data_IF_453716581221
#
_entry.id   IF_453716581221
#
_cell.length_a   1.000
_cell.length_b   1.000
_cell.length_c   1.000
_cell.angle_alpha   90.00
_cell.angle_beta   90.00
_cell.angle_gamma   90.00
#
_symmetry.space_group_name_H-M   'P 1'
#
loop_
_entity.id
_entity.type
_entity.pdbx_description
1 polymer ?
#
# COMPACT_ATOMS: atom_id res chain seq x y z
N UNK A 1 -17.17 21.25 13.39
CA UNK A 1 -15.44 20.53 13.70
C UNK A 1 -15.57 19.45 13.70
N UNK A 2 -15.81 18.25 13.00
CA UNK A 2 -15.58 16.84 13.26
C UNK A 2 -14.21 16.09 13.30
N UNK A 3 -13.69 15.98 14.31
CA UNK A 3 -12.41 15.62 14.12
C UNK A 3 -12.66 14.07 14.59
N UNK A 4 -12.47 13.23 13.11
CA UNK A 4 -12.12 11.75 13.49
C UNK A 4 -11.12 11.17 14.11
N UNK A 5 -11.03 10.78 15.12
CA UNK A 5 -9.94 9.97 15.93
C UNK A 5 -10.17 8.83 15.36
N UNK A 6 -8.46 8.01 15.17
CA UNK A 6 -8.35 6.90 14.91
C UNK A 6 -7.21 6.43 16.08
N UNK A 7 -8.34 5.36 16.82
CA UNK A 7 -7.89 4.95 18.01
C UNK A 7 -6.70 3.53 17.36
N UNK A 8 -5.75 3.61 18.01
CA UNK A 8 -4.92 2.27 18.13
C UNK A 8 -5.08 1.57 19.34
N UNK A 9 -5.69 0.55 19.12
CA UNK A 9 -6.52 -0.18 20.63
C UNK A 9 -5.84 -1.99 20.63
N UNK A 10 -4.54 -1.95 20.46
CA UNK A 10 -3.64 -3.07 21.16
C UNK A 10 -4.83 -3.93 21.99
N UNK A 11 -5.10 -4.99 22.07
CA UNK A 11 -6.02 -5.34 22.57
C UNK A 11 -5.17 -6.51 23.77
N UNK A 12 -4.50 -6.13 24.91
CA UNK A 12 -4.21 -6.68 25.97
C UNK A 12 -5.46 -7.10 26.74
N UNK A 13 -5.57 -8.68 26.24
CA UNK A 13 -6.72 -9.44 26.94
C UNK A 13 -5.23 -9.75 28.62
N UNK A 14 -5.79 -9.08 29.65
CA UNK A 14 -5.41 -9.85 30.62
C UNK A 14 -6.32 -10.47 31.50
N UNK A 15 -6.56 -12.23 31.40
CA UNK A 15 -7.63 -12.61 32.11
C UNK A 15 -7.99 -12.72 33.83
N UNK A 16 -9.14 -12.15 33.71
CA UNK A 16 -9.66 -12.03 35.11
C UNK A 16 -9.91 -13.47 35.43
N UNK A 17 -9.59 -14.08 36.77
CA UNK A 17 -9.87 -15.45 37.64
C UNK A 17 -10.84 -15.01 38.41
N UNK A 18 -12.11 -15.44 38.47
CA UNK A 18 -13.33 -16.06 39.10
C UNK A 18 -13.76 -17.24 38.69
N UNK A 19 -13.14 -18.53 39.12
CA UNK A 19 -13.62 -19.96 38.69
C UNK A 19 -14.84 -20.12 40.37
N UNK A 20 -16.16 -20.46 40.22
CA UNK A 20 -16.93 -21.54 40.92
C UNK A 20 -16.96 -22.99 40.58
N UNK A 21 -16.78 -23.50 41.24
CA UNK A 21 -16.62 -24.98 41.28
C UNK A 21 -17.96 -25.65 40.52
N UNK A 22 -17.88 -26.61 39.77
CA UNK A 22 -18.61 -27.71 39.16
C UNK A 22 -18.66 -28.11 37.80
N UNK A 23 -18.11 -29.33 37.97
CA UNK A 23 -18.29 -30.68 37.11
C UNK A 23 -16.84 -31.05 36.40
N UNK A 24 -16.50 -32.20 37.10
CA UNK A 24 -15.41 -33.03 35.93
C UNK A 24 -16.30 -34.15 34.84
N UNK A 25 -15.54 -33.67 33.86
CA UNK A 25 -16.00 -35.04 32.81
C UNK A 25 -14.71 -35.20 31.73
N UNK A 26 -14.08 -36.31 32.25
CA UNK A 26 -12.56 -36.28 31.11
C UNK A 26 -13.04 -36.55 29.90
N UNK A 27 -12.04 -36.22 28.95
CA UNK A 27 -11.50 -36.52 27.86
C UNK A 27 -10.17 -36.88 27.75
N UNK A 28 -9.86 -37.70 27.81
CA UNK A 28 -8.41 -37.56 27.63
C UNK A 28 -7.81 -37.91 26.00
N UNK A 29 -7.44 -36.79 25.73
CA UNK A 29 -6.38 -37.42 23.83
C UNK A 29 -5.40 -37.60 24.17
N UNK A 30 -4.57 -38.75 23.90
CA UNK A 30 -3.06 -38.71 23.72
C UNK A 30 -2.25 -38.13 22.74
N UNK A 31 -0.64 -37.37 23.68
CA UNK A 31 -0.15 -36.78 23.05
C UNK A 31 1.02 -37.82 22.44
N UNK A 32 0.46 -37.77 21.31
CA UNK A 32 1.89 -38.57 20.19
C UNK A 32 2.60 -37.66 20.11
N UNK A 33 3.68 -37.35 20.74
CA UNK A 33 4.67 -36.70 20.22
C UNK A 33 5.83 -37.26 19.35
N UNK A 34 5.80 -37.07 17.79
CA UNK A 34 6.25 -37.44 17.05
C UNK A 34 8.06 -36.97 16.81
N UNK A 35 8.57 -37.84 17.53
CA UNK A 35 10.23 -37.45 17.72
C UNK A 35 10.72 -37.99 16.17
N UNK A 36 11.22 -37.11 15.60
CA UNK A 36 11.92 -37.22 14.44
C UNK A 36 13.18 -37.55 14.69
N UNK A 37 13.90 -38.30 14.87
CA UNK A 37 15.61 -38.65 14.72
C UNK A 37 16.09 -38.41 13.60
N UNK A 38 17.15 -37.37 13.85
CA UNK A 38 17.90 -37.16 12.56
C UNK A 38 19.14 -38.29 12.73
N UNK A 39 19.02 -39.23 12.03
CA UNK A 39 20.49 -39.91 11.90
C UNK A 39 21.29 -39.12 11.01
N UNK A 40 22.40 -39.40 11.73
CA UNK A 40 23.94 -38.40 11.16
C UNK A 40 24.71 -39.88 10.03
N UNK A 41 24.06 -38.98 8.75
CA UNK A 41 25.17 -39.84 7.66
C UNK A 41 26.66 -39.54 7.62
N UNK A 42 27.29 -40.85 7.84
CA UNK A 42 28.78 -40.73 7.53
C UNK A 42 29.30 -40.69 6.45
N UNK A 43 29.58 -39.94 5.78
CA UNK A 43 30.37 -39.80 4.87
C UNK A 43 31.74 -39.90 5.00
N UNK A 44 32.12 -41.34 4.75
CA UNK A 44 33.67 -41.73 4.93
C UNK A 44 34.61 -41.59 3.87
N UNK A 45 35.11 -40.72 3.85
CA UNK A 45 36.06 -39.74 2.09
C UNK A 45 37.46 -41.38 2.56
N UNK A 46 37.33 -42.31 1.44
CA UNK A 46 38.19 -43.18 1.25
C UNK A 46 39.55 -41.92 0.49
N UNK A 47 40.55 -41.85 1.24
CA UNK A 47 41.14 -41.14 0.78
C UNK A 47 42.13 -41.99 -0.19
N UNK A 48 42.35 -42.07 -1.07
CA UNK A 48 43.57 -43.06 -2.35
C UNK A 48 44.65 -42.32 -2.06
N UNK A 49 45.49 -42.61 -1.59
CA UNK A 49 47.18 -42.24 -1.45
C UNK A 49 47.36 -42.41 -3.24
N UNK A 50 47.93 -41.16 -3.97
CA UNK A 50 48.64 -41.36 -4.50
C UNK A 50 49.85 -40.50 -4.32
N UNK A 51 51.24 -41.56 -4.09
CA UNK A 51 52.60 -41.02 -4.49
C UNK A 51 53.31 -40.52 -5.43
N UNK A 52 53.68 -39.69 -5.36
CA UNK A 52 54.99 -39.14 -5.68
C UNK A 52 55.34 -39.13 -6.89
N UNK A 53 55.15 -38.01 -7.54
CA UNK A 53 56.30 -37.62 -8.79
C UNK A 53 57.01 -35.89 -8.43
N UNK A 54 57.83 -36.24 -8.03
CA UNK A 54 58.80 -34.60 -8.14
C UNK A 54 59.26 -33.83 -9.57
N UNK A 55 59.00 -33.32 -10.23
CA UNK A 55 59.72 -33.18 -11.54
C UNK A 55 59.73 -31.38 -10.98
N UNK A 56 60.77 -30.39 -10.91
CA UNK A 56 60.53 -29.05 -10.87
C UNK A 56 61.00 -28.66 -11.99
N UNK A 57 59.96 -27.82 -12.49
CA UNK A 57 60.69 -26.88 -14.14
C UNK A 57 60.19 -25.43 -13.64
N UNK A 58 61.66 -24.93 -13.35
CA UNK A 58 61.78 -23.19 -13.08
C UNK A 58 60.59 -21.99 -13.92
N UNK A 59 60.86 -21.04 -13.01
CA UNK A 59 60.80 -19.86 -12.86
C UNK A 59 60.37 -19.60 -14.28
N UNK A 60 59.64 -18.91 -14.67
CA UNK A 60 59.11 -17.63 -15.98
C UNK A 60 57.97 -16.84 -15.48
N UNK A 61 57.98 -15.79 -15.21
CA UNK A 61 57.17 -14.65 -14.22
C UNK A 61 56.38 -14.40 -15.34
N UNK A 62 55.44 -14.12 -14.93
CA UNK A 62 53.73 -13.24 -15.83
C UNK A 62 53.16 -13.67 -13.89
N UNK A 63 53.49 -12.34 -13.25
CA UNK A 63 52.36 -12.24 -12.45
C UNK A 63 50.97 -11.42 -13.63
N UNK A 64 49.83 -12.22 -14.06
CA UNK A 64 48.53 -12.08 -14.43
C UNK A 64 47.62 -11.59 -12.73
N UNK A 65 47.43 -10.41 -12.62
CA UNK A 65 46.96 -9.98 -11.32
C UNK A 65 45.42 -10.32 -12.33
N UNK A 66 44.85 -10.67 -12.26
CA UNK A 66 43.12 -10.74 -12.36
C UNK A 66 42.99 -10.39 -11.01
N UNK A 67 42.74 -9.01 -11.54
CA UNK A 67 41.77 -7.97 -10.48
C UNK A 67 40.44 -8.33 -10.87
N UNK A 68 40.18 -9.58 -9.87
CA UNK A 68 38.65 -9.61 -9.78
C UNK A 68 38.09 -8.22 -9.61
N UNK A 69 37.23 -7.06 -10.73
CA UNK A 69 36.68 -6.31 -10.55
C UNK A 69 35.23 -7.41 -9.90
N UNK A 70 35.06 -6.60 -8.57
CA UNK A 70 33.84 -6.94 -8.17
C UNK A 70 32.71 -5.96 -8.62
N UNK A 71 32.35 -6.15 -9.91
CA UNK A 71 30.94 -5.90 -10.58
C UNK A 71 29.78 -5.85 -9.73
N UNK A 72 30.04 -4.57 -8.57
CA UNK A 72 28.64 -4.63 -8.11
C UNK A 72 28.08 -4.14 -8.80
N UNK A 73 27.16 -5.41 -9.69
CA UNK A 73 25.45 -4.62 -10.19
C UNK A 73 25.00 -3.25 -9.99
N UNK A 74 25.67 -2.27 -9.64
CA UNK A 74 24.67 -1.14 -9.26
C UNK A 74 23.17 -1.37 -10.15
N UNK A 75 22.24 -1.62 -9.39
CA UNK A 75 20.70 -1.80 -9.87
C UNK A 75 21.07 -0.43 -10.90
N UNK A 76 20.57 -1.10 -12.02
CA UNK A 76 20.47 0.61 -12.99
C UNK A 76 19.23 1.07 -12.47
N UNK A 77 19.51 2.27 -12.00
CA UNK A 77 18.23 3.52 -11.80
C UNK A 77 17.47 3.90 -12.64
N UNK A 78 16.04 3.42 -12.44
CA UNK A 78 15.26 3.75 -13.46
C UNK A 78 14.86 5.35 -13.55
N UNK A 79 15.18 5.81 -14.80
CA UNK A 79 15.39 7.31 -15.26
C UNK A 79 13.39 7.39 -15.72
N UNK A 80 12.70 8.39 -15.38
CA UNK A 80 11.35 8.64 -16.13
C UNK A 80 10.43 9.16 -15.48
N UNK A 81 9.25 9.48 -16.00
CA UNK A 81 8.38 10.30 -15.44
C UNK A 81 6.89 9.80 -14.69
N UNK A 82 7.23 9.95 -13.29
CA UNK A 82 5.80 9.24 -12.39
C UNK A 82 5.10 10.57 -12.38
N UNK A 83 3.62 10.08 -12.19
CA UNK A 83 2.30 10.95 -12.05
C UNK A 83 2.09 10.23 -11.07
N UNK A 84 1.72 10.73 -10.14
CA UNK A 84 1.30 10.61 -8.63
C UNK A 84 -0.43 11.46 -8.91
N UNK A 85 -2.27 11.12 -8.62
CA UNK A 85 -2.60 11.74 -8.30
C UNK A 85 -3.42 11.54 -6.98
N UNK A 86 -3.23 12.22 -6.18
CA UNK A 86 -4.02 12.19 -4.90
C UNK A 86 -5.19 12.90 -4.87
N UNK A 87 -6.49 11.71 -4.45
CA UNK A 87 -7.68 12.38 -3.92
C UNK A 87 -8.46 11.87 -2.48
N UNK A 88 -9.27 12.67 -1.89
CA UNK A 88 -9.87 12.34 -0.76
C UNK A 88 -11.24 11.21 -1.59
N UNK A 89 -11.37 10.05 -0.37
CA UNK A 89 -12.54 9.40 -0.76
C UNK A 89 -13.70 10.41 -1.00
N UNK A 90 -15.09 9.75 -0.92
CA UNK A 90 -15.99 10.66 -1.97
C UNK A 90 -16.68 11.27 -0.53
N UNK A 91 -18.20 11.48 -0.47
CA UNK A 91 -19.14 11.74 0.57
C UNK A 91 -19.18 10.96 1.65
N UNK A 92 -19.53 11.49 2.56
CA UNK A 92 -20.19 10.26 3.48
C UNK A 92 -21.25 10.26 3.96
N UNK A 93 -21.96 9.14 5.17
CA UNK A 93 -23.40 9.76 5.57
C UNK A 93 -23.20 10.73 7.01
N UNK A 94 -24.58 11.17 7.34
CA UNK A 94 -24.20 12.02 8.60
C UNK A 94 -23.78 11.09 9.58
N UNK A 95 -23.68 9.72 9.94
CA UNK A 95 -23.58 9.16 11.14
C UNK A 95 -22.09 8.32 10.51
N UNK A 96 -21.59 8.75 9.26
CA UNK A 96 -20.20 8.76 8.56
C UNK A 96 -20.57 6.96 8.29
N UNK A 97 -20.69 5.56 9.27
CA UNK A 97 -20.56 4.51 8.79
C UNK A 97 -19.47 3.79 8.38
N UNK A 98 -18.14 4.20 8.16
CA UNK A 98 -17.30 4.01 7.29
C UNK A 98 -17.04 4.05 6.20
N UNK A 99 -18.76 4.00 4.83
CA UNK A 99 -19.11 3.98 3.86
C UNK A 99 -19.25 5.07 3.31
N UNK A 100 -19.87 5.19 1.86
CA UNK A 100 -19.78 6.18 1.62
C UNK A 100 -21.35 6.91 1.58
N UNK A 101 -21.74 7.91 0.70
CA UNK A 101 -23.67 8.27 0.78
C UNK A 101 -23.70 7.86 -0.83
N UNK A 102 -24.80 8.03 -1.17
CA UNK A 102 -24.84 8.04 -2.69
C UNK A 102 -24.55 9.02 -3.44
N UNK A 103 -24.25 10.56 -3.00
CA UNK A 103 -23.62 11.29 -3.51
C UNK A 103 -22.13 10.69 -4.09
N UNK A 104 -21.15 10.59 -2.76
CA UNK A 104 -20.07 9.54 -2.94
C UNK A 104 -20.09 8.49 -3.80
N UNK A 105 -20.74 7.90 -3.84
CA UNK A 105 -21.05 6.76 -4.78
C UNK A 105 -21.57 7.18 -6.35
N UNK A 106 -21.74 8.08 -6.40
CA UNK A 106 -22.13 9.06 -8.19
C UNK A 106 -20.81 9.55 -8.19
N UNK A 107 -19.90 10.28 -7.55
CA UNK A 107 -18.76 10.55 -7.63
C UNK A 107 -17.44 9.50 -8.00
N UNK A 108 -17.80 8.54 -7.15
CA UNK A 108 -17.05 7.23 -7.48
C UNK A 108 -17.19 6.95 -8.68
N UNK A 109 -18.33 6.51 -9.60
CA UNK A 109 -18.48 6.93 -10.85
C UNK A 109 -18.27 7.42 -12.17
N UNK A 110 -18.38 8.62 -11.51
CA UNK A 110 -17.69 9.47 -12.46
C UNK A 110 -16.49 9.70 -12.35
N UNK A 111 -16.00 9.37 -11.15
CA UNK A 111 -14.31 9.37 -11.26
C UNK A 111 -13.36 8.36 -12.11
N UNK A 112 -14.38 7.31 -12.46
CA UNK A 112 -13.63 5.89 -13.57
C UNK A 112 -13.83 6.61 -14.96
N UNK A 113 -14.09 7.65 -15.32
CA UNK A 113 -14.40 8.69 -16.56
C UNK A 113 -13.65 9.69 -16.07
N UNK A 114 -13.56 10.69 -15.59
CA UNK A 114 -12.31 11.29 -14.67
C UNK A 114 -10.59 11.86 -15.17
N UNK A 115 -10.83 10.41 -14.32
CA UNK A 115 -9.43 10.67 -14.20
C UNK A 115 -8.41 10.39 -15.13
N UNK A 116 -9.27 8.75 -15.95
CA UNK A 116 -8.60 8.90 -17.21
C UNK A 116 -8.60 9.69 -18.33
N UNK A 117 -9.27 10.17 -18.24
CA UNK A 117 -9.71 11.76 -19.02
C UNK A 117 -8.62 12.83 -18.89
N UNK A 118 -8.16 13.08 -17.73
CA UNK A 118 -7.61 14.34 -17.40
C UNK A 118 -5.96 13.86 -17.75
N UNK A 119 -5.97 12.68 -16.88
CA UNK A 119 -4.21 12.18 -16.16
C UNK A 119 -3.70 10.83 -17.35
N UNK A 120 -4.74 10.50 -18.16
CA UNK A 120 -4.32 9.15 -18.80
C UNK A 120 -4.35 8.00 -17.69
N UNK A 121 -4.46 6.58 -18.38
CA UNK A 121 -4.86 5.80 -17.64
C UNK A 121 -4.13 5.49 -16.23
N UNK A 122 -4.62 4.85 -15.56
CA UNK A 122 -3.44 4.67 -13.98
C UNK A 122 -2.64 3.02 -14.92
N UNK A 123 -1.21 2.40 -14.44
CA UNK A 123 -0.75 1.63 -14.05
C UNK A 123 -1.05 1.10 -12.86
N UNK A 124 -1.13 1.51 -11.60
CA UNK A 124 -1.40 1.36 -10.24
C UNK A 124 -2.65 1.80 -9.60
N UNK A 125 -3.15 1.46 -8.38
CA UNK A 125 -4.08 2.10 -7.95
C UNK A 125 -3.64 1.77 -6.24
N UNK A 126 -4.49 2.64 -5.86
CA UNK A 126 -3.65 2.44 -3.76
C UNK A 126 -5.10 3.18 -3.49
N UNK A 127 -5.34 2.39 -2.52
CA UNK A 127 -6.47 2.61 -1.18
C UNK A 127 -6.32 2.41 -0.12
N UNK A 128 -6.52 3.20 1.08
CA UNK A 128 -5.95 2.70 2.55
C UNK A 128 -6.77 1.17 3.09
N UNK A 129 -6.11 0.45 3.44
CA UNK A 129 -6.88 -0.53 3.79
C UNK A 129 -8.03 -0.51 4.68
N UNK A 130 -9.42 -1.24 4.45
CA UNK A 130 -10.69 -1.48 4.78
C UNK A 130 -10.50 -2.21 6.71
N UNK A 131 -9.44 -2.78 7.28
CA UNK A 131 -9.04 -3.77 8.33
C UNK A 131 -9.24 -2.59 9.37
N UNK A 132 -8.99 -1.97 9.45
CA UNK A 132 -8.72 -0.51 10.70
C UNK A 132 -10.13 0.02 10.64
N UNK A 133 -10.64 0.15 11.64
CA UNK A 133 -11.97 0.90 11.84
C UNK A 133 -11.89 2.18 12.15
N UNK A 134 -12.86 2.92 11.66
CA UNK A 134 -13.27 4.65 12.24
C UNK A 134 -14.20 4.44 13.44
N UNK A 135 -14.27 5.62 14.37
CA UNK A 135 -15.15 5.42 15.21
C UNK A 135 -16.20 6.78 14.86
N UNK A 136 -17.11 6.73 14.22
CA UNK A 136 -18.16 7.82 14.20
C UNK A 136 -19.36 7.32 14.48
N UNK A 137 -20.28 8.49 14.03
CA UNK A 137 -21.74 8.63 14.60
C UNK A 137 -22.14 9.06 16.20
N UNK A 138 -23.09 9.29 16.67
CA UNK A 138 -23.38 9.46 18.18
C UNK A 138 -23.16 8.65 19.20
N UNK A 139 -22.79 7.67 18.99
CA UNK A 139 -22.68 6.41 19.89
C UNK A 139 -20.64 5.88 19.95
N UNK A 140 -19.90 6.82 19.28
CA UNK A 140 -18.76 6.09 18.98
C UNK A 140 -18.61 4.63 18.30
N UNK A 141 -19.70 4.47 17.53
CA UNK A 141 -19.48 3.20 17.02
C UNK A 141 -18.28 2.57 16.03
N UNK A 142 -17.94 1.61 15.59
CA UNK A 142 -16.76 1.45 15.38
C UNK A 142 -16.98 1.01 14.09
N UNK A 143 -16.91 1.54 12.92
CA UNK A 143 -17.22 0.53 11.24
C UNK A 143 -15.92 0.45 10.40
N UNK A 144 -15.95 -0.35 9.87
CA UNK A 144 -14.51 -0.81 8.68
C UNK A 144 -14.34 0.32 7.88
N UNK A 145 -13.26 1.20 7.72
CA UNK A 145 -12.88 1.92 7.24
C UNK A 145 -13.07 1.80 5.36
N UNK A 146 -13.80 1.87 4.54
CA UNK A 146 -14.12 1.35 3.30
C UNK A 146 -13.85 2.53 2.22
N UNK A 147 -14.61 3.70 2.55
CA UNK A 147 -14.67 4.68 2.03
C UNK A 147 -13.84 4.97 0.64
N UNK A 148 -12.46 4.96 1.09
CA UNK A 148 -11.47 5.25 0.06
C UNK A 148 -10.97 4.10 -1.25
N UNK A 149 -10.97 2.60 -0.36
CA UNK A 149 -11.70 1.59 -1.49
C UNK A 149 -12.86 2.20 -2.28
N UNK A 150 -13.98 2.18 -1.73
CA UNK A 150 -15.36 2.28 -2.49
C UNK A 150 -14.98 3.37 -3.69
N UNK A 151 -14.43 4.22 -3.07
CA UNK A 151 -14.11 5.92 -4.27
C UNK A 151 -13.38 5.31 -5.27
N UNK A 152 -12.59 4.51 -5.02
CA UNK A 152 -11.21 4.51 -6.39
C UNK A 152 -11.75 2.66 -7.51
N UNK A 153 -12.73 2.24 -6.46
CA UNK A 153 -13.15 0.93 -7.72
C UNK A 153 -13.77 0.90 -8.25
N UNK A 154 -14.21 1.82 -8.47
CA UNK A 154 -14.93 1.59 -10.07
C UNK A 154 -13.65 2.36 -11.15
N UNK A 155 -13.16 3.29 -10.88
CA UNK A 155 -11.95 3.41 -11.58
C UNK A 155 -10.85 2.10 -12.12
N UNK A 156 -10.62 1.36 -10.89
CA UNK A 156 -9.74 0.20 -11.24
C UNK A 156 -10.41 -0.61 -12.14
N UNK A 157 -11.90 -0.80 -11.82
CA UNK A 157 -12.57 -1.74 -12.37
C UNK A 157 -12.53 -1.22 -13.82
N UNK A 158 -12.83 -0.42 -14.15
CA UNK A 158 -12.80 0.47 -15.79
C UNK A 158 -11.66 0.14 -16.16
N UNK A 159 -10.20 0.24 -14.91
CA UNK A 159 -9.03 -0.02 -16.22
C UNK A 159 -8.69 -1.47 -16.08
N UNK A 160 -9.39 -2.05 -15.44
CA UNK A 160 -8.93 -4.01 -15.41
C UNK A 160 -7.87 -4.04 -14.26
N UNK A 161 -7.22 -3.06 -13.67
CA UNK A 161 -6.61 -3.13 -12.77
C UNK A 161 -6.82 -3.15 -11.24
N UNK A 162 -6.44 -4.03 -10.60
CA UNK A 162 -6.70 -4.30 -8.90
C UNK A 162 -6.09 -3.21 -7.91
N UNK A 163 -6.55 -3.05 -7.15
CA UNK A 163 -6.36 -1.91 -5.57
C UNK A 163 -5.27 -2.42 -4.66
N UNK A 164 -4.49 -2.11 -5.20
CA UNK A 164 -3.74 -2.34 -3.59
C UNK A 164 -4.11 -1.43 -2.47
N UNK A 165 -4.29 -2.61 -1.30
CA UNK A 165 -4.55 -1.99 -0.18
C UNK A 165 -3.68 -3.01 0.93
N UNK A 166 -2.70 -2.64 0.90
CA UNK A 166 -1.12 -3.04 2.00
C UNK A 166 -1.28 -2.00 2.68
N UNK A 167 -1.44 -1.15 3.13
CA UNK A 167 -1.48 0.38 3.73
C UNK A 167 -2.68 0.93 4.26
N UNK A 168 -2.45 0.38 5.80
CA UNK A 168 -3.58 1.37 6.41
C UNK A 168 -3.83 3.02 6.43
N UNK A 169 -4.32 3.90 6.46
CA UNK A 169 -4.67 5.16 6.46
C UNK A 169 -3.60 5.74 6.99
N UNK A 170 -3.15 5.53 8.42
CA UNK A 170 -2.39 6.29 8.98
C UNK A 170 -0.34 5.75 8.84
N UNK A 171 -0.46 4.68 7.84
CA UNK A 171 0.66 3.81 7.55
C UNK A 171 1.32 4.78 5.98
N UNK A 172 1.17 5.93 6.41
CA UNK A 172 1.87 7.62 5.55
C UNK A 172 3.02 7.14 5.21
N UNK A 173 4.34 7.05 5.76
CA UNK A 173 5.29 6.93 5.80
C UNK A 173 5.88 5.67 5.07
N UNK A 174 5.45 4.56 5.11
CA UNK A 174 5.23 3.05 4.28
C UNK A 174 4.48 3.15 3.11
N UNK A 175 3.54 3.91 2.92
CA UNK A 175 3.26 4.40 1.50
C UNK A 175 4.05 5.11 0.83
N UNK A 176 4.59 6.40 1.25
CA UNK A 176 5.56 7.08 1.03
C UNK A 176 6.88 6.45 0.37
N UNK A 177 7.63 5.75 1.21
CA UNK A 177 7.99 4.57 0.76
C UNK A 177 8.64 4.00 -0.60
N UNK A 178 7.02 2.85 -0.49
CA UNK A 178 6.25 2.06 -1.36
C UNK A 178 6.10 2.79 -2.80
N UNK A 179 5.88 4.28 -2.85
CA UNK A 179 5.41 5.15 -3.68
C UNK A 179 6.84 5.35 -4.80
N UNK A 180 8.21 5.31 -4.15
CA UNK A 180 9.11 5.82 -4.39
C UNK A 180 10.09 4.88 -5.14
N UNK A 181 9.05 3.74 -5.09
CA UNK A 181 10.18 3.17 -5.47
C UNK A 181 10.67 2.53 -7.00
N UNK A 182 12.14 2.26 -7.38
CA UNK A 182 11.76 2.34 -8.77
C UNK A 182 11.01 2.04 -10.09
N UNK A 183 10.27 0.70 -9.37
CA UNK A 183 9.49 0.15 -10.45
C UNK A 183 8.06 0.96 -10.40
N UNK A 184 8.08 2.27 -10.07
CA UNK A 184 6.64 3.14 -10.07
C UNK A 184 7.41 4.49 -11.00
N UNK A 185 8.48 4.71 -11.40
CA UNK A 185 8.93 5.70 -11.59
C UNK A 185 8.95 5.98 -13.39
N UNK A 186 7.80 5.02 -14.03
CA UNK A 186 7.77 5.62 -15.57
C UNK A 186 5.60 5.13 -15.37
N UNK A 187 5.13 5.19 -14.02
CA UNK A 187 3.78 5.08 -14.19
C UNK A 187 3.23 6.44 -13.96
N UNK A 188 1.64 5.81 -14.33
CA UNK A 188 0.80 6.65 -13.94
C UNK A 188 0.12 5.90 -12.42
N UNK A 189 -0.19 6.99 -11.34
CA UNK A 189 -0.73 5.70 -10.11
C UNK A 189 -1.99 6.96 -9.49
N UNK A 190 -2.83 6.24 -9.03
CA UNK A 190 -4.14 6.93 -8.46
C UNK A 190 -4.23 6.62 -7.17
N UNK A 191 -4.57 7.30 -6.30
CA UNK A 191 -3.95 7.13 -4.98
C UNK A 191 -5.42 7.52 -4.13
N UNK A 192 -6.84 6.77 -3.26
CA UNK A 192 -7.86 7.47 -2.86
C UNK A 192 -7.54 7.05 -1.43
N UNK A 193 -7.92 8.55 -0.51
CA UNK A 193 -7.53 7.94 0.78
C UNK A 193 -7.56 8.84 1.79
N UNK A 194 -7.65 9.05 2.90
CA UNK A 194 -8.16 9.90 4.12
C UNK A 194 -8.03 11.70 3.92
N UNK A 195 -8.67 12.54 4.18
CA UNK A 195 -7.88 13.50 4.17
C UNK A 195 -7.08 14.44 4.98
N UNK A 196 -7.06 13.70 6.46
CA UNK A 196 -6.53 14.03 7.74
C UNK A 196 -4.93 13.20 7.50
N UNK A 197 -4.77 12.41 6.43
CA UNK A 197 -3.84 11.86 5.99
C UNK A 197 -3.06 12.19 5.11
N UNK A 198 -3.75 12.49 3.96
CA UNK A 198 -3.25 13.18 2.81
C UNK A 198 -1.67 14.34 2.91
N UNK A 199 -2.58 15.26 3.33
CA UNK A 199 -1.41 15.99 3.73
C UNK A 199 0.36 15.53 3.99
N UNK A 200 0.33 15.04 5.19
CA UNK A 200 1.43 14.00 5.84
C UNK A 200 1.64 13.27 4.03
N UNK A 201 1.52 12.28 3.96
CA UNK A 201 1.18 11.65 2.70
C UNK A 201 2.05 12.16 1.71
N UNK A 202 0.97 13.35 1.02
CA UNK A 202 2.02 13.89 -0.01
C UNK A 202 3.05 14.59 0.10
N UNK A 203 3.80 15.22 1.74
CA UNK A 203 4.18 15.96 1.94
C UNK A 203 5.62 14.77 1.85
N UNK A 204 5.32 13.74 2.69
CA UNK A 204 6.48 12.55 2.27
C UNK A 204 6.99 12.22 0.89
N UNK A 205 5.67 11.79 0.18
CA UNK A 205 6.77 11.33 -1.46
C UNK A 205 6.87 12.18 -1.81
N UNK A 206 6.99 13.62 -1.65
CA UNK A 206 7.73 14.63 -2.16
C UNK A 206 9.34 14.70 -1.82
N UNK A 207 9.18 14.66 -0.65
CA UNK A 207 10.29 14.51 0.59
C UNK A 207 11.15 13.44 -0.14
N UNK A 208 10.77 12.39 0.07
CA UNK A 208 11.57 11.14 -0.34
C UNK A 208 12.02 10.98 -2.05
N UNK A 209 11.13 11.31 -2.40
CA UNK A 209 11.98 11.21 -4.61
C UNK A 209 13.01 12.58 -4.55
N UNK A 210 12.91 13.64 -3.96
CA UNK A 210 13.53 14.51 -3.94
C UNK A 210 14.97 14.55 -3.05
N UNK A 211 14.67 14.02 -1.89
CA UNK A 211 15.88 13.76 -0.90
C UNK A 211 15.80 14.93 -0.27
N UNK A 212 15.01 16.28 -0.18
CA UNK A 212 14.88 17.53 0.07
C UNK A 212 13.55 17.76 1.12
N UNK A 213 13.68 18.56 2.20
CA UNK A 213 11.85 18.39 2.65
C UNK A 213 11.14 19.62 1.93
N UNK A 214 10.02 18.92 1.50
CA UNK A 214 9.13 19.46 1.32
C UNK A 214 7.45 20.04 2.07
N UNK A 215 6.94 20.92 2.00
CA UNK A 215 5.50 20.94 2.79
C UNK A 215 4.94 21.91 1.20
N UNK A 216 3.96 20.37 0.18
CA UNK A 216 3.34 21.16 -0.48
C UNK A 216 2.14 21.58 -0.06
N UNK A 217 1.13 21.07 1.02
CA UNK A 217 0.32 21.28 1.71
C UNK A 217 -0.01 20.99 3.52
N UNK A 218 -0.30 21.84 4.01
CA UNK A 218 -0.13 21.93 5.51
C UNK A 218 -1.54 21.29 6.03
N UNK A 219 -2.68 21.31 5.01
CA UNK A 219 -4.13 20.87 5.67
C UNK A 219 -5.06 20.33 4.27
N UNK A 220 -5.81 19.62 4.46
CA UNK A 220 -7.22 19.49 3.86
C UNK A 220 -8.62 19.39 4.49
N UNK A 221 -9.18 20.29 4.14
CA UNK A 221 -10.10 20.75 4.43
C UNK A 221 -11.35 19.43 4.64
N UNK A 222 -11.99 19.84 5.84
CA UNK A 222 -12.77 18.60 5.96
C UNK A 222 -14.05 18.23 5.10
N UNK A 223 -14.13 19.63 4.38
CA UNK A 223 -15.48 19.78 3.36
C UNK A 223 -15.31 19.63 2.09
N UNK A 224 -13.50 19.47 1.47
CA UNK A 224 -12.64 19.49 0.64
C UNK A 224 -13.27 18.15 -0.16
N UNK A 225 -14.00 17.46 -1.04
CA UNK A 225 -13.95 16.39 -1.92
C UNK A 225 -13.48 16.61 -3.24
N UNK A 226 -13.17 17.87 -3.58
CA UNK A 226 -12.72 18.06 -5.34
C UNK A 226 -11.78 18.19 -5.62
N UNK A 227 -10.81 18.33 -4.85
CA UNK A 227 -9.55 18.79 -4.72
C UNK A 227 -8.93 17.54 -4.95
N UNK A 228 -8.07 17.34 -6.74
CA UNK A 228 -6.92 16.27 -6.86
C UNK A 228 -5.39 17.23 -6.48
N UNK A 229 -4.61 16.32 -5.60
CA UNK A 229 -3.21 16.80 -5.78
C UNK A 229 -2.74 15.52 -6.66
N UNK A 230 -1.54 16.39 -7.47
CA UNK A 230 -0.96 16.09 -8.71
C UNK A 230 0.46 16.00 -8.72
N UNK A 231 1.33 15.04 -8.03
CA UNK A 231 2.84 15.47 -8.19
C UNK A 231 3.25 14.59 -9.07
N UNK A 232 4.12 15.70 -10.21
CA UNK A 232 5.05 15.02 -11.42
C UNK A 232 6.17 14.64 -10.75
N UNK A 233 6.98 13.81 -11.08
CA UNK A 233 8.84 13.16 -10.57
C UNK A 233 9.03 13.31 -11.89
N UNK A 234 9.87 14.23 -12.46
CA UNK A 234 11.06 13.43 -13.12
C UNK A 234 12.48 12.52 -12.51
N UNK A 235 12.57 11.91 -12.37
CA UNK A 235 13.74 10.74 -11.88
C UNK A 235 14.43 10.99 -12.48
N UNK A 236 15.94 10.97 -12.15
CA UNK A 236 17.38 11.01 -12.83
C UNK A 236 18.09 10.60 -11.53
N UNK A 237 19.01 9.58 -11.58
CA UNK A 237 19.89 8.85 -11.10
C UNK A 237 19.80 8.88 -9.55
N UNK A 238 18.07 8.42 -9.48
CA UNK A 238 17.41 8.00 -8.29
C UNK A 238 16.82 9.37 -7.14
N UNK A 239 16.87 10.61 -7.99
CA UNK A 239 16.21 11.68 -7.70
C UNK A 239 15.52 11.94 -8.45
N UNK A 240 14.63 12.74 -7.74
CA UNK A 240 13.22 13.46 -8.50
C UNK A 240 12.98 14.67 -8.70
N UNK A 241 13.10 15.95 -9.76
CA UNK A 241 12.76 16.89 -9.75
C UNK A 241 11.10 16.74 -9.61
N UNK A 242 10.66 17.52 -8.77
CA UNK A 242 8.75 17.86 -8.59
C UNK A 242 8.45 18.97 -8.86
N UNK A 243 7.13 18.21 -9.72
CA UNK A 243 6.12 19.39 -9.58
C UNK A 243 4.46 18.83 -9.07
N UNK A 244 4.13 20.21 -8.49
CA UNK A 244 3.19 19.44 -7.91
C UNK A 244 1.94 20.84 -8.58
N UNK A 245 0.71 20.28 -8.74
CA UNK A 245 -0.14 21.00 -8.82
C UNK A 245 -1.53 20.45 -8.43
N UNK A 246 -2.69 21.66 -7.98
CA UNK A 246 -3.73 21.31 -7.59
C UNK A 246 -4.72 21.04 -8.66
N UNK A 247 -5.90 20.43 -8.94
CA UNK A 247 -7.13 20.28 -9.87
C UNK A 247 -8.02 20.21 -9.26
N UNK A 248 -9.69 20.81 -9.54
CA UNK A 248 -11.02 20.11 -9.24
C UNK A 248 -11.68 19.40 -10.05
N UNK A 249 -12.50 18.25 -9.46
CA UNK A 249 -12.88 17.54 -10.23
C UNK A 249 -14.51 17.77 -10.75
N UNK A 250 -14.83 18.83 -10.49
CA UNK A 250 -15.83 19.19 -10.78
C UNK A 250 -17.34 18.78 -10.74
N UNK A 251 -17.34 17.87 -9.46
CA UNK A 251 -18.31 17.06 -9.08
C UNK A 251 -18.67 17.24 -7.98
N UNK A 252 -18.96 18.38 -7.06
CA UNK A 252 -19.46 18.81 -6.03
C UNK A 252 -21.19 18.94 -6.01
N UNK A 253 -21.69 18.93 -6.87
CA UNK A 253 -23.01 19.53 -7.60
C UNK A 253 -23.45 18.15 -8.36
N UNK A 254 -22.94 17.06 -7.74
CA UNK A 254 -23.16 15.37 -8.38
C UNK A 254 -24.52 15.24 -7.50
N UNK A 255 -25.33 14.28 -8.04
CA UNK A 255 -26.70 13.89 -7.77
C UNK A 255 -26.41 13.20 -6.38
N UNK A 256 -27.31 13.38 -5.40
CA UNK A 256 -28.12 13.05 -3.91
C UNK A 256 -28.49 11.64 -3.85
N UNK A 257 -29.17 11.29 -4.40
CA UNK A 257 -29.75 10.25 -5.17
C UNK A 257 -29.05 8.73 -5.33
N UNK A 258 -29.23 7.97 -4.70
CA UNK A 258 -28.75 6.73 -4.87
C UNK A 258 -28.71 6.35 -6.29
N UNK A 259 -27.98 5.86 -7.47
CA UNK A 259 -27.98 5.29 -8.57
C UNK A 259 -29.41 4.10 -8.69
N UNK A 260 -29.77 4.05 -9.67
CA UNK A 260 -30.76 3.20 -10.07
C UNK A 260 -30.58 2.00 -10.52
N UNK A 261 -30.40 0.83 -10.13
CA UNK A 261 -30.12 -0.41 -10.51
C UNK A 261 -31.11 -0.48 -11.97
N UNK A 262 -30.56 -0.88 -13.02
CA UNK A 262 -30.83 -1.05 -14.09
C UNK A 262 -31.73 -2.03 -14.18
N UNK A 263 -33.38 -1.77 -15.13
CA UNK A 263 -34.58 -2.49 -14.80
C UNK A 263 -34.41 -3.44 -15.24
N UNK A 264 -34.25 -4.81 -14.69
CA UNK A 264 -33.97 -5.92 -16.24
C UNK A 264 -35.43 -6.95 -15.81
N UNK A 265 -35.59 -6.49 -17.58
CA UNK A 265 -37.10 -6.45 -17.44
C UNK A 265 -37.43 -8.52 -17.54
N UNK A 266 -38.27 -9.06 -16.36
CA UNK A 266 -38.53 -10.20 -15.86
C UNK A 266 -39.19 -10.99 -17.06
N UNK A 267 -38.82 -10.74 -18.41
CA UNK A 267 -39.14 -11.58 -19.81
C UNK A 267 -38.36 -12.30 -20.36
N UNK A 268 -37.78 -13.99 -19.53
CA UNK A 268 -37.76 -13.96 -20.15
C UNK A 268 -37.98 -15.51 -20.23
#
# INVERSE_FOLDING_TARGET
METTRYIDREHRRTPDASLGPGLSALIRCTEDAITMTLKPLSLALRLKRYSYIMLPLLLAGGAIGLTLESRTSRAEQVDGVQTLIFLRHGEKPAGGLGQLNCQGLNRAMNLATLLPEKFGNADFVFAANPTRNVEEGELDNSYSYIRPLMTISPSAIKLGLPVNIKFSANDTSALADELVEDKYHNATIYTAWSHGYLPELINKVASEASGEKHTITDDWSGSDYDTLYVLTLTWHNGKASLLSRNYKQGLNDGDESCPEPTQVSADS
#
